data_IF_685264031381
#
_entry.id   IF_685264031381
#
_cell.length_a   1.000
_cell.length_b   1.000
_cell.length_c   1.000
_cell.angle_alpha   90.00
_cell.angle_beta   90.00
_cell.angle_gamma   90.00
#
_symmetry.space_group_name_H-M   'P 1'
#
loop_
_entity.id
_entity.type
_entity.pdbx_description
1 polymer ?
#
# COMPACT_ATOMS: atom_id res chain seq x y z
N UNK A 1 -6.47 26.65 7.05
CA UNK A 1 -6.92 25.70 7.97
C UNK A 1 -7.37 24.73 7.14
N UNK A 2 -6.40 23.33 7.83
CA UNK A 2 -7.05 21.85 7.08
C UNK A 2 -8.10 21.40 7.00
N UNK A 3 -9.10 20.63 6.09
CA UNK A 3 -10.23 20.55 5.86
C UNK A 3 -10.24 18.94 7.06
N UNK A 4 -9.63 18.46 7.57
CA UNK A 4 -9.20 17.50 8.26
C UNK A 4 -9.58 17.58 9.86
N UNK A 5 -11.15 17.76 10.19
CA UNK A 5 -11.64 17.61 11.54
C UNK A 5 -11.22 16.26 12.49
N UNK A 6 -10.95 16.48 13.93
CA UNK A 6 -11.16 15.93 14.87
C UNK A 6 -10.19 14.75 14.59
N UNK A 7 -8.71 15.28 14.54
CA UNK A 7 -7.26 13.75 14.69
C UNK A 7 -6.55 14.77 15.69
N UNK A 8 -7.40 15.41 16.33
CA UNK A 8 -5.86 16.71 17.65
C UNK A 8 -5.14 15.10 17.71
N UNK A 9 -5.98 14.86 18.91
CA UNK A 9 -5.71 13.90 19.87
C UNK A 9 -5.08 12.84 19.86
N UNK A 10 -4.52 12.30 18.13
CA UNK A 10 -4.20 11.49 17.40
C UNK A 10 -2.82 12.25 17.30
N UNK A 11 -2.41 13.39 16.69
CA UNK A 11 -1.75 14.41 16.78
C UNK A 11 -0.94 14.52 18.19
N UNK A 12 -1.56 14.95 18.85
CA UNK A 12 -0.96 14.64 20.59
C UNK A 12 -0.66 13.44 21.09
N UNK A 13 -1.21 11.87 20.79
CA UNK A 13 -0.31 10.64 21.02
C UNK A 13 0.68 10.58 20.53
N UNK A 14 1.01 10.93 19.38
CA UNK A 14 2.24 10.77 18.28
C UNK A 14 3.19 11.51 18.66
N UNK A 15 2.86 13.10 19.21
CA UNK A 15 4.08 13.95 19.75
C UNK A 15 4.17 13.78 21.13
N UNK A 16 3.07 13.25 21.81
CA UNK A 16 3.74 12.58 23.46
C UNK A 16 4.50 11.39 23.22
N UNK A 17 4.03 10.44 21.73
CA UNK A 17 4.78 8.92 22.06
C UNK A 17 6.59 9.12 21.46
N UNK A 18 6.66 10.10 20.69
CA UNK A 18 7.59 11.05 20.27
C UNK A 18 8.52 11.34 21.48
N UNK A 19 7.67 12.49 22.56
CA UNK A 19 8.67 12.96 23.61
C UNK A 19 8.98 11.90 24.30
N UNK A 20 8.36 10.71 24.77
CA UNK A 20 8.48 9.40 25.69
C UNK A 20 9.65 8.79 24.87
N UNK A 21 9.75 8.64 23.36
CA UNK A 21 10.80 8.10 23.01
C UNK A 21 11.66 9.16 22.96
N UNK A 22 12.16 10.29 22.55
CA UNK A 22 13.39 10.74 22.47
C UNK A 22 13.73 11.35 24.14
N UNK A 23 13.24 10.45 25.27
CA UNK A 23 14.29 10.29 26.28
C UNK A 23 14.98 8.87 26.63
N UNK A 24 14.97 8.43 25.39
CA UNK A 24 15.89 6.87 24.60
C UNK A 24 16.93 7.72 24.05
N UNK A 25 18.23 7.66 24.35
CA UNK A 25 19.65 7.90 23.99
C UNK A 25 19.42 7.38 22.67
N UNK A 26 18.63 6.60 22.15
CA UNK A 26 19.20 6.43 20.46
C UNK A 26 18.65 6.60 19.34
N UNK A 27 17.73 7.91 19.91
CA UNK A 27 16.91 8.63 18.90
C UNK A 27 17.73 9.63 18.09
N UNK A 28 17.95 9.59 17.04
CA UNK A 28 18.66 11.39 16.58
C UNK A 28 17.25 11.82 16.22
N UNK A 29 17.09 13.11 16.16
CA UNK A 29 15.76 14.28 16.46
C UNK A 29 16.04 15.03 14.97
N UNK A 30 17.08 14.79 14.61
CA UNK A 30 17.30 15.18 12.99
C UNK A 30 16.55 14.02 12.15
N UNK A 31 16.60 12.89 12.03
CA UNK A 31 15.82 12.19 11.81
C UNK A 31 14.25 12.22 10.61
N UNK A 32 13.75 12.64 12.15
CA UNK A 32 12.26 12.62 12.38
C UNK A 32 11.55 13.16 11.20
N UNK A 33 10.46 12.71 10.68
CA UNK A 33 9.71 13.48 9.56
C UNK A 33 8.88 14.86 10.29
N UNK A 34 9.27 15.52 9.53
CA UNK A 34 8.74 17.31 10.20
C UNK A 34 7.63 17.77 9.20
N UNK A 35 8.21 17.63 8.07
CA UNK A 35 7.10 18.32 6.82
C UNK A 35 6.07 17.11 6.28
N UNK A 36 4.84 17.98 6.45
CA UNK A 36 3.65 16.95 6.25
C UNK A 36 3.63 16.30 4.81
N UNK A 37 4.46 17.53 3.44
CA UNK A 37 4.69 16.72 2.33
C UNK A 37 5.33 16.28 1.44
N UNK A 38 6.68 15.69 2.24
CA UNK A 38 7.39 14.89 2.50
C UNK A 38 7.67 13.52 3.50
N UNK A 39 6.21 13.65 4.23
CA UNK A 39 6.44 12.70 5.67
C UNK A 39 6.69 11.16 5.36
N UNK A 40 5.99 11.11 4.03
CA UNK A 40 5.96 9.67 3.46
C UNK A 40 7.22 9.10 3.92
N UNK A 41 7.99 9.91 2.58
CA UNK A 41 9.60 9.51 2.22
C UNK A 41 10.22 9.53 3.41
N UNK A 42 10.36 10.66 4.08
CA UNK A 42 11.21 10.67 5.13
C UNK A 42 10.79 9.57 6.48
N UNK A 43 10.01 9.20 6.37
CA UNK A 43 9.08 8.16 7.27
C UNK A 43 9.95 6.63 7.31
N UNK A 44 9.65 6.21 5.61
CA UNK A 44 10.57 4.87 5.16
C UNK A 44 12.12 5.19 5.44
N UNK A 45 12.49 6.49 5.37
CA UNK A 45 14.02 6.64 5.05
C UNK A 45 14.36 6.33 6.89
N UNK A 46 13.69 7.12 7.54
CA UNK A 46 13.69 7.33 9.03
C UNK A 46 13.82 5.55 9.63
N UNK A 47 12.87 5.16 9.09
CA UNK A 47 12.37 3.50 9.32
C UNK A 47 13.80 2.33 8.55
N UNK A 48 13.91 2.62 7.32
CA UNK A 48 15.39 2.02 7.07
C UNK A 48 17.05 2.44 7.28
N UNK A 49 17.08 3.80 7.73
CA UNK A 49 17.69 4.06 8.98
C UNK A 49 18.13 3.08 9.91
N UNK A 50 16.68 3.33 11.39
CA UNK A 50 16.69 2.72 12.25
C UNK A 50 16.60 1.30 12.43
N UNK A 51 16.23 0.89 11.09
CA UNK A 51 16.25 -1.06 10.94
C UNK A 51 17.22 -1.55 9.93
N UNK A 52 18.51 -0.75 9.39
CA UNK A 52 19.71 -0.86 8.53
C UNK A 52 20.47 -1.91 8.66
N UNK A 53 20.48 -2.39 9.97
CA UNK A 53 20.63 -3.74 9.64
C UNK A 53 19.94 -5.00 9.53
N UNK A 54 18.97 -4.82 9.67
CA UNK A 54 18.00 -5.84 9.56
C UNK A 54 17.31 -5.80 7.45
N UNK A 55 17.48 -4.62 7.10
CA UNK A 55 17.33 -3.93 5.77
C UNK A 55 18.19 -4.33 5.29
N UNK A 56 19.25 -4.66 5.38
CA UNK A 56 20.25 -5.06 4.81
C UNK A 56 20.28 -6.69 4.93
N UNK A 57 20.33 -7.08 5.64
CA UNK A 57 20.30 -8.52 6.17
C UNK A 57 19.09 -9.20 5.30
N UNK A 58 17.74 -8.98 5.21
CA UNK A 58 16.81 -9.01 4.38
C UNK A 58 17.06 -9.22 2.77
N UNK A 59 17.59 -8.29 2.55
CA UNK A 59 18.29 -8.00 1.52
C UNK A 59 19.17 -9.06 1.05
N UNK A 60 20.04 -9.22 1.44
CA UNK A 60 21.58 -10.46 1.27
C UNK A 60 20.36 -12.00 1.37
N UNK A 61 19.68 -12.04 2.31
CA UNK A 61 18.76 -12.91 2.12
C UNK A 61 17.89 -13.31 1.13
N UNK A 62 17.83 -12.13 0.44
CA UNK A 62 16.59 -12.71 -1.07
C UNK A 62 17.06 -13.32 -2.08
N UNK A 63 18.10 -12.22 -1.62
CA UNK A 63 19.38 -12.35 -2.85
C UNK A 63 19.93 -13.38 -3.37
N UNK A 64 20.22 -14.18 -1.93
CA UNK A 64 20.56 -15.70 -1.88
C UNK A 64 19.57 -17.07 -2.52
N UNK A 65 18.18 -16.40 -1.76
CA UNK A 65 17.11 -17.17 -2.13
C UNK A 65 16.24 -17.26 -3.67
N UNK A 66 16.21 -15.60 -3.76
CA UNK A 66 16.07 -15.50 -5.49
C UNK A 66 16.90 -16.17 -6.39
N UNK A 67 18.50 -16.61 -5.80
CA UNK A 67 19.15 -17.93 -6.66
C UNK A 67 18.35 -18.96 -7.38
N UNK A 68 17.93 -19.74 -6.35
CA UNK A 68 17.22 -20.94 -7.22
C UNK A 68 15.77 -20.45 -8.33
N UNK A 69 15.38 -19.47 -7.99
CA UNK A 69 14.45 -18.54 -9.14
C UNK A 69 15.30 -18.19 -10.25
N UNK A 70 16.26 -17.51 -9.72
CA UNK A 70 17.21 -16.97 -11.10
C UNK A 70 18.54 -17.49 -11.78
N UNK A 71 18.40 -19.26 -11.08
CA UNK A 71 19.11 -20.34 -11.97
C UNK A 71 17.76 -21.32 -12.85
N UNK A 72 16.62 -20.93 -12.42
CA UNK A 72 15.28 -21.37 -13.73
C UNK A 72 15.72 -20.92 -15.27
N UNK A 73 15.24 -21.28 -16.37
CA UNK A 73 15.59 -20.62 -18.01
C UNK A 73 15.25 -19.02 -17.64
N UNK A 74 15.71 -18.75 -18.32
CA UNK A 74 16.09 -17.34 -18.71
C UNK A 74 14.81 -16.64 -18.73
N UNK A 75 13.44 -16.87 -18.46
CA UNK A 75 12.59 -16.57 -18.47
C UNK A 75 11.73 -15.61 -17.31
N UNK A 76 12.27 -16.70 -16.51
CA UNK A 76 12.06 -16.33 -14.49
C UNK A 76 12.92 -15.50 -14.14
N UNK A 77 14.28 -15.42 -14.57
CA UNK A 77 15.44 -14.70 -14.14
C UNK A 77 14.91 -12.77 -14.71
N UNK A 78 14.15 -12.96 -15.75
CA UNK A 78 13.48 -11.47 -16.57
C UNK A 78 12.50 -10.85 -15.80
N UNK A 79 11.93 -11.76 -15.13
CA UNK A 79 10.34 -11.44 -14.55
C UNK A 79 11.13 -11.27 -13.27
N UNK A 80 12.07 -11.72 -12.27
CA UNK A 80 12.84 -11.53 -11.13
C UNK A 80 13.18 -9.76 -11.21
N UNK A 81 13.91 -9.87 -12.11
CA UNK A 81 14.55 -8.77 -12.50
C UNK A 81 14.22 -7.17 -12.59
N UNK A 82 12.70 -7.68 -12.91
CA UNK A 82 12.07 -6.81 -13.52
C UNK A 82 10.73 -5.98 -12.15
N UNK A 83 10.97 -6.83 -11.51
CA UNK A 83 10.34 -6.89 -10.35
C UNK A 83 10.71 -6.53 -8.98
N UNK A 84 11.52 -6.86 -8.89
CA UNK A 84 12.79 -7.17 -7.75
C UNK A 84 13.08 -5.92 -7.34
N UNK A 85 12.16 -4.60 -6.49
CA UNK A 85 12.68 -3.32 -6.39
C UNK A 85 12.90 -3.34 -4.72
N UNK A 86 14.23 -2.96 -3.76
CA UNK A 86 14.03 -3.62 -2.89
C UNK A 86 13.53 -2.51 -1.29
N UNK A 87 13.31 -1.25 -1.98
CA UNK A 87 12.54 -0.38 -1.59
C UNK A 87 11.10 -0.18 -1.22
N UNK A 88 10.38 -1.18 -2.39
CA UNK A 88 8.78 -1.21 -2.48
C UNK A 88 8.73 -2.57 -1.31
N UNK A 89 9.75 -3.31 -1.68
CA UNK A 89 9.57 -4.47 -0.52
C UNK A 89 9.85 -4.33 0.75
N UNK A 90 10.68 -3.54 1.20
CA UNK A 90 11.19 -2.66 2.49
C UNK A 90 9.66 -2.32 3.19
N UNK A 91 9.24 -1.31 2.02
CA UNK A 91 7.62 -0.77 2.37
C UNK A 91 6.22 -1.96 2.59
N UNK A 92 6.55 -2.95 2.27
CA UNK A 92 5.76 -4.45 2.79
C UNK A 92 5.83 -4.73 3.86
N UNK A 93 7.21 -4.94 4.09
CA UNK A 93 7.69 -5.71 5.36
C UNK A 93 8.15 -4.78 6.52
N UNK A 94 8.56 -3.77 6.42
CA UNK A 94 8.55 -3.06 7.57
C UNK A 94 7.41 -2.78 8.88
N UNK A 95 6.06 -3.02 8.51
CA UNK A 95 5.21 -3.14 9.36
C UNK A 95 5.35 -4.41 10.35
N UNK A 96 6.18 -5.18 10.04
CA UNK A 96 6.38 -6.71 10.87
C UNK A 96 7.52 -6.07 11.76
N UNK A 97 8.69 -4.95 11.38
CA UNK A 97 9.98 -5.21 12.43
C UNK A 97 9.01 -3.75 13.48
N UNK A 98 8.67 -3.03 12.58
CA UNK A 98 7.95 -2.14 13.33
C UNK A 98 6.98 -2.63 14.55
N UNK A 99 6.60 -3.54 14.55
CA UNK A 99 5.29 -4.03 15.30
C UNK A 99 5.75 -4.95 16.71
N UNK A 100 6.92 -5.65 15.75
CA UNK A 100 7.61 -6.43 16.91
C UNK A 100 8.49 -5.74 17.52
N UNK A 101 9.34 -4.89 17.33
CA UNK A 101 9.85 -3.89 18.11
C UNK A 101 8.69 -3.40 19.54
N UNK A 102 7.77 -2.73 18.87
CA UNK A 102 7.36 -2.30 19.97
C UNK A 102 6.10 -3.49 20.49
N UNK A 103 6.19 -4.42 20.15
CA UNK A 103 5.90 -5.95 21.29
C UNK A 103 6.68 -6.28 21.97
N UNK A 104 7.86 -6.37 22.22
CA UNK A 104 8.55 -6.55 22.72
C UNK A 104 10.04 -7.24 22.25
N UNK A 105 10.67 -7.11 20.85
CA UNK A 105 11.82 -7.04 20.53
C UNK A 105 11.50 -8.20 19.25
N UNK A 106 12.76 -7.68 18.46
CA UNK A 106 13.02 -8.58 17.25
C UNK A 106 13.97 -9.66 17.83
N UNK A 107 13.56 -10.78 16.51
CA UNK A 107 14.50 -11.66 16.64
C UNK A 107 14.70 -12.28 14.90
N UNK A 108 15.27 -13.82 15.12
CA UNK A 108 15.35 -14.61 13.80
C UNK A 108 14.23 -14.45 13.27
N UNK A 109 13.14 -15.00 13.71
CA UNK A 109 11.70 -15.05 12.75
C UNK A 109 11.17 -14.37 12.39
N UNK A 110 11.27 -12.73 12.35
CA UNK A 110 10.74 -11.63 11.79
C UNK A 110 11.32 -11.68 10.56
N UNK A 111 12.56 -11.72 10.65
CA UNK A 111 13.28 -11.99 9.26
C UNK A 111 13.27 -12.99 8.28
N UNK A 112 13.22 -14.02 8.78
CA UNK A 112 12.60 -15.08 8.24
C UNK A 112 11.41 -14.86 7.49
N UNK A 113 9.93 -14.65 8.18
CA UNK A 113 9.24 -14.16 7.83
C UNK A 113 8.79 -13.04 6.58
N UNK A 114 9.82 -12.17 6.95
CA UNK A 114 9.47 -11.35 5.75
C UNK A 114 10.20 -11.41 4.57
N UNK A 115 11.27 -12.78 5.02
CA UNK A 115 12.08 -13.02 3.52
C UNK A 115 11.18 -13.87 2.80
N UNK A 116 10.13 -15.14 3.50
CA UNK A 116 9.44 -15.84 3.18
C UNK A 116 7.93 -14.80 2.23
N UNK A 117 7.63 -13.80 3.10
CA UNK A 117 6.52 -13.08 2.53
C UNK A 117 7.27 -12.30 1.28
N UNK A 118 8.42 -11.86 0.93
CA UNK A 118 8.96 -11.27 0.04
C UNK A 118 9.11 -12.17 -1.47
N UNK A 119 9.28 -12.99 -0.91
CA UNK A 119 9.38 -14.46 -2.16
C UNK A 119 7.90 -14.87 -2.67
N UNK A 120 7.27 -15.28 -1.68
CA UNK A 120 5.73 -15.68 -1.69
C UNK A 120 4.71 -14.80 -2.51
N UNK A 121 4.92 -13.65 -2.17
CA UNK A 121 3.48 -12.54 -2.10
C UNK A 121 4.70 -11.04 -2.83
N UNK A 122 5.53 -10.59 -2.20
CA UNK A 122 6.27 -9.06 -1.99
C UNK A 122 6.54 -8.98 -3.58
N UNK A 123 7.46 -9.99 -4.04
CA UNK A 123 7.55 -9.67 -5.67
C UNK A 123 6.72 -10.20 -6.37
N UNK A 124 6.13 -11.23 -6.43
CA UNK A 124 4.87 -11.89 -7.30
C UNK A 124 3.36 -11.22 -7.87
N UNK A 125 3.44 -10.40 -6.52
CA UNK A 125 2.28 -9.45 -6.61
C UNK A 125 2.60 -8.00 -7.91
N UNK A 126 3.78 -7.76 -7.77
CA UNK A 126 3.99 -6.60 -8.76
C UNK A 126 4.12 -6.87 -9.85
N UNK A 127 4.19 -8.82 -10.10
CA UNK A 127 4.00 -9.27 -11.69
C UNK A 127 2.32 -9.66 -11.58
N UNK A 128 1.80 -9.17 -11.05
CA UNK A 128 0.05 -9.59 -10.56
C UNK A 128 -0.28 -8.52 -11.18
N UNK A 129 -0.03 -7.27 -10.51
CA UNK A 129 -0.45 -5.88 -10.34
C UNK A 129 -0.27 -5.82 -12.00
N UNK A 130 1.17 -5.49 -12.63
CA UNK A 130 1.36 -5.27 -14.10
C UNK A 130 0.85 -5.74 -15.27
N UNK A 131 0.21 -7.53 -14.73
CA UNK A 131 -0.68 -8.59 -15.79
C UNK A 131 -1.76 -7.96 -15.60
N UNK A 132 -2.55 -7.65 -14.53
CA UNK A 132 -3.32 -7.16 -14.12
C UNK A 132 -3.83 -5.45 -15.36
N UNK A 133 -2.91 -4.15 -14.97
CA UNK A 133 -2.62 -3.52 -15.79
C UNK A 133 -2.54 -3.58 -17.17
N UNK A 134 -2.74 -4.85 -17.41
CA UNK A 134 -1.61 -4.78 -19.04
C UNK A 134 -3.40 -4.42 -19.50
N UNK A 135 -2.78 -3.26 -20.64
CA UNK A 135 -4.20 -3.50 -21.70
C UNK A 135 -4.61 -4.57 -22.60
N UNK A 136 -6.00 -4.65 -22.80
CA UNK A 136 -6.10 -5.66 -23.46
C UNK A 136 -5.02 -6.18 -25.10
N UNK A 137 -4.67 -7.14 -24.63
CA UNK A 137 -3.25 -7.78 -26.07
C UNK A 137 -2.15 -7.98 -25.35
N UNK A 138 -1.93 -6.87 -24.53
CA UNK A 138 -0.89 -6.77 -24.31
C UNK A 138 -0.17 -8.35 -23.20
N UNK A 139 1.01 -8.87 -23.72
CA UNK A 139 1.67 -10.50 -23.39
C UNK A 139 1.58 -10.59 -22.13
N UNK A 140 0.92 -10.73 -20.77
CA UNK A 140 0.74 -11.38 -20.27
C UNK A 140 1.53 -12.84 -20.28
N UNK A 141 2.68 -13.41 -20.41
CA UNK A 141 3.12 -13.91 -20.76
C UNK A 141 2.93 -15.46 -19.76
N UNK A 142 2.24 -16.72 -20.36
CA UNK A 142 2.41 -17.90 -19.91
C UNK A 142 3.93 -18.26 -18.16
N UNK A 143 4.99 -17.89 -18.54
CA UNK A 143 5.88 -17.32 -18.21
C UNK A 143 5.49 -16.52 -16.88
N UNK A 144 4.77 -15.56 -16.80
CA UNK A 144 5.06 -14.67 -15.87
C UNK A 144 4.02 -15.13 -14.89
N UNK A 145 2.95 -15.88 -15.11
CA UNK A 145 1.92 -17.02 -14.60
C UNK A 145 3.11 -18.09 -13.66
N UNK A 146 3.51 -18.61 -14.18
CA UNK A 146 4.32 -19.83 -13.72
C UNK A 146 5.60 -19.31 -12.69
N UNK A 147 5.72 -17.67 -12.88
CA UNK A 147 6.63 -17.05 -12.21
C UNK A 147 6.31 -16.65 -10.60
N UNK A 148 5.11 -16.27 -11.15
CA UNK A 148 4.11 -16.38 -9.79
C UNK A 148 3.84 -17.29 -9.15
N UNK A 149 3.08 -18.54 -9.40
CA UNK A 149 3.21 -19.45 -8.92
C UNK A 149 3.99 -20.27 -7.97
N UNK A 150 5.40 -20.48 -8.81
CA UNK A 150 6.49 -20.85 -8.49
C UNK A 150 7.08 -19.97 -7.04
N UNK A 151 7.08 -19.04 -6.81
CA UNK A 151 7.50 -17.78 -6.18
C UNK A 151 6.72 -18.18 -4.97
N UNK A 152 5.17 -18.28 -5.01
CA UNK A 152 4.93 -18.53 -3.79
C UNK A 152 4.87 -19.26 -3.33
N UNK A 153 5.17 -20.62 -4.28
CA UNK A 153 5.09 -21.91 -3.44
C UNK A 153 6.51 -22.35 -2.81
N UNK A 154 7.49 -21.24 -3.39
CA UNK A 154 8.67 -21.44 -2.72
C UNK A 154 8.80 -20.43 -1.42
N UNK A 155 7.73 -19.34 -1.54
CA UNK A 155 7.70 -18.73 -0.28
C UNK A 155 7.10 -19.55 0.79
N UNK A 156 5.75 -20.09 0.82
CA UNK A 156 5.10 -21.22 1.64
C UNK A 156 6.18 -22.02 2.03
N UNK A 157 7.15 -22.61 0.84
CA UNK A 157 7.82 -24.08 1.63
C UNK A 157 9.07 -23.12 2.81
N UNK A 158 9.56 -21.67 2.19
CA UNK A 158 10.50 -21.10 3.19
C UNK A 158 9.62 -20.93 4.36
N UNK A 159 8.18 -20.16 4.53
CA UNK A 159 6.88 -19.76 5.72
C UNK A 159 7.53 -21.36 7.16
N UNK A 160 6.90 -22.59 6.09
CA UNK A 160 7.29 -23.37 6.72
C UNK A 160 8.33 -24.27 7.69
N UNK A 161 9.23 -23.26 7.09
CA UNK A 161 11.09 -23.47 7.70
C UNK A 161 11.01 -22.89 9.04
N UNK A 162 9.98 -21.57 9.19
CA UNK A 162 10.41 -20.49 10.21
C UNK A 162 9.83 -21.54 11.09
N UNK A 163 10.77 -21.41 12.55
CA UNK A 163 10.47 -21.85 13.74
C UNK A 163 8.95 -21.02 14.63
N UNK A 164 7.63 -21.28 13.49
CA UNK A 164 6.23 -20.63 14.51
C UNK A 164 5.39 -21.27 14.45
N UNK A 165 4.18 -21.11 14.97
CA UNK A 165 3.28 -21.38 15.38
C UNK A 165 2.37 -21.52 13.85
N UNK A 166 1.81 -22.77 13.62
CA UNK A 166 0.65 -23.17 12.55
C UNK A 166 -0.20 -21.76 12.56
N UNK A 167 -0.50 -21.23 13.01
CA UNK A 167 -1.17 -19.62 12.71
C UNK A 167 -0.66 -18.68 11.56
N UNK A 168 0.38 -18.87 11.92
CA UNK A 168 1.41 -17.72 10.94
C UNK A 168 1.40 -18.49 9.44
N UNK A 169 1.13 -19.47 9.47
CA UNK A 169 0.94 -20.04 7.99
C UNK A 169 -0.18 -19.86 7.24
N UNK A 170 -1.29 -19.98 8.63
CA UNK A 170 -2.86 -19.50 8.29
C UNK A 170 -3.11 -18.35 8.23
N UNK A 171 -2.59 -17.79 8.72
CA UNK A 171 -2.81 -16.18 8.45
C UNK A 171 -2.06 -15.87 7.01
N UNK A 172 -1.28 -15.79 6.82
CA UNK A 172 -0.69 -16.14 4.95
C UNK A 172 -1.48 -16.60 4.34
N UNK A 173 -2.07 -17.82 4.30
CA UNK A 173 -2.75 -18.73 3.65
C UNK A 173 -4.64 -17.58 3.11
N UNK A 174 -5.22 -17.35 4.56
CA UNK A 174 -6.27 -16.54 4.62
C UNK A 174 -6.27 -15.04 3.65
N UNK A 175 -5.10 -14.36 4.10
CA UNK A 175 -5.36 -13.50 3.32
C UNK A 175 -4.77 -13.33 1.77
N UNK A 176 -3.94 -14.26 1.49
CA UNK A 176 -3.48 -14.23 -0.01
C UNK A 176 -4.75 -14.93 -0.67
N UNK A 177 -5.86 -15.68 -0.44
CA UNK A 177 -6.69 -16.16 -0.87
C UNK A 177 -7.87 -14.85 -0.90
N UNK A 178 -8.02 -14.87 0.09
CA UNK A 178 -8.69 -13.16 -0.09
C UNK A 178 -8.32 -12.10 -1.10
N UNK A 179 -7.16 -12.05 -1.26
CA UNK A 179 -6.63 -11.19 -2.30
C UNK A 179 -7.42 -11.60 -3.47
N UNK A 180 -6.77 -13.00 -3.78
CA UNK A 180 -7.14 -13.21 -4.96
C UNK A 180 -8.47 -13.75 -5.27
N UNK A 181 -9.35 -14.12 -4.57
CA UNK A 181 -10.75 -13.55 -4.45
C UNK A 181 -11.38 -12.28 -5.16
N UNK A 182 -10.31 -11.03 -4.37
CA UNK A 182 -10.60 -9.77 -4.82
C UNK A 182 -10.20 -9.03 -5.90
N UNK A 183 -9.12 -10.18 -6.73
CA UNK A 183 -8.51 -9.49 -7.88
C UNK A 183 -9.44 -10.29 -8.62
N UNK A 184 -10.10 -11.34 -8.56
CA UNK A 184 -10.82 -11.92 -9.71
C UNK A 184 -11.83 -11.29 -9.76
N UNK A 185 -12.47 -10.89 -8.56
CA UNK A 185 -13.62 -9.83 -8.67
C UNK A 185 -13.91 -8.78 -9.56
N UNK A 186 -12.36 -7.95 -9.29
CA UNK A 186 -12.07 -6.60 -10.21
C UNK A 186 -11.78 -6.90 -11.63
N UNK A 187 -11.93 -8.37 -12.31
CA UNK A 187 -11.17 -8.44 -13.27
C UNK A 187 -12.74 -8.96 -14.22
N UNK A 188 -13.64 -9.32 -13.09
CA UNK A 188 -14.61 -9.26 -14.38
C UNK A 188 -15.47 -8.00 -14.46
N UNK A 189 -15.40 -7.57 -13.28
CA UNK A 189 -16.37 -6.05 -13.46
C UNK A 189 -15.77 -4.69 -13.92
N UNK A 190 -14.23 -5.18 -14.64
CA UNK A 190 -13.67 -4.09 -16.20
C UNK A 190 -14.32 -4.46 -16.63
N UNK A 191 -14.52 -2.43 -17.37
CA UNK A 191 -15.17 -1.68 -18.18
C UNK A 191 -16.66 -1.86 -18.21
N UNK A 192 -17.37 -2.11 -16.65
CA UNK A 192 -18.39 -2.22 -16.68
C UNK A 192 -18.64 -0.52 -15.64
N UNK A 193 -19.66 0.25 -16.47
CA UNK A 193 -20.41 1.04 -14.98
C UNK A 193 -21.74 0.31 -14.22
N UNK A 194 -21.73 0.72 -13.17
CA UNK A 194 -22.94 0.67 -12.26
C UNK A 194 -24.04 1.30 -13.25
N UNK A 195 -25.57 0.75 -13.38
CA UNK A 195 -26.62 1.03 -13.27
C UNK A 195 -27.14 2.40 -12.99
N UNK A 196 -26.85 2.25 -11.67
CA UNK A 196 -27.29 3.30 -10.53
C UNK A 196 -26.66 3.15 -9.52
N UNK A 197 -25.58 4.41 -9.04
CA UNK A 197 -25.18 4.29 -7.80
C UNK A 197 -26.06 5.17 -6.35
N UNK A 198 -26.29 4.49 -5.00
CA UNK A 198 -27.05 4.93 -4.44
C UNK A 198 -26.07 5.02 -3.86
N UNK A 199 -26.53 5.39 -2.12
CA UNK A 199 -25.74 5.70 -0.55
C UNK A 199 -25.54 4.68 0.12
N UNK A 200 -26.57 3.33 -0.52
CA UNK A 200 -26.31 2.05 -0.19
C UNK A 200 -25.20 1.11 -1.15
N UNK A 201 -24.70 1.49 -1.94
CA UNK A 201 -23.70 1.28 -2.95
C UNK A 201 -22.87 1.66 -2.58
N UNK A 202 -22.31 3.04 -2.07
CA UNK A 202 -21.25 3.62 -1.48
C UNK A 202 -20.73 3.14 -0.36
N UNK A 203 -21.94 2.77 0.39
CA UNK A 203 -21.24 2.56 1.95
C UNK A 203 -21.39 0.88 1.73
N UNK A 204 -21.20 0.24 0.81
CA UNK A 204 -21.26 -1.17 0.74
C UNK A 204 -19.39 -1.53 0.09
N UNK A 205 -19.56 -0.41 -0.42
CA UNK A 205 -18.31 -0.19 -1.14
C UNK A 205 -16.96 0.02 -0.08
N UNK A 206 -17.70 1.10 0.50
CA UNK A 206 -16.67 1.25 1.45
C UNK A 206 -16.56 0.28 3.04
N UNK A 207 -17.56 -0.55 3.25
CA UNK A 207 -18.27 -0.78 4.33
C UNK A 207 -17.90 -2.36 4.15
N UNK A 208 -18.31 -2.89 2.81
CA UNK A 208 -18.44 -4.06 2.89
C UNK A 208 -17.51 -5.22 2.17
N UNK A 209 -17.94 -5.47 1.10
CA UNK A 209 -16.76 -6.63 0.45
C UNK A 209 -16.20 -6.32 -0.55
N UNK A 210 -15.56 -5.17 -0.54
CA UNK A 210 -14.88 -4.43 -2.06
C UNK A 210 -13.38 -4.52 -2.31
N UNK A 211 -13.17 -4.26 -3.68
CA UNK A 211 -11.95 -4.08 -3.44
C UNK A 211 -10.95 -3.01 -2.69
N UNK A 212 -11.16 -2.86 -1.70
CA UNK A 212 -10.44 -1.75 -1.03
C UNK A 212 -9.67 -2.35 0.36
N UNK A 213 -10.08 -4.15 0.29
CA UNK A 213 -9.61 -5.39 0.67
C UNK A 213 -8.52 -6.25 -0.02
N UNK A 214 -8.11 -5.66 -1.18
CA UNK A 214 -7.22 -6.10 -1.65
C UNK A 214 -5.89 -6.54 -1.43
N UNK A 215 -5.15 -4.72 -0.49
CA UNK A 215 -4.14 -5.21 -0.33
C UNK A 215 -3.94 -6.08 1.28
N UNK A 216 -2.85 -6.69 1.25
CA UNK A 216 -2.72 -7.94 2.25
C UNK A 216 -1.34 -7.29 3.24
N UNK A 217 -0.68 -6.73 2.38
CA UNK A 217 1.10 -6.56 3.37
C UNK A 217 0.85 -6.05 4.83
N UNK A 218 -0.05 -5.00 5.14
CA UNK A 218 -0.45 -4.58 6.64
C UNK A 218 -0.84 -5.65 6.91
N UNK A 219 -2.02 -6.16 7.37
CA UNK A 219 -2.42 -7.19 7.83
C UNK A 219 -1.99 -8.33 8.04
N UNK A 220 -1.08 -8.92 7.25
CA UNK A 220 -0.45 -10.00 7.07
C UNK A 220 0.85 -9.69 8.02
N UNK A 221 1.54 -8.81 8.19
CA UNK A 221 2.71 -8.35 8.76
C UNK A 221 2.84 -7.92 10.13
N UNK A 222 0.89 -7.54 10.52
CA UNK A 222 0.93 -7.07 11.46
C UNK A 222 0.24 -8.10 12.94
N UNK A 223 -0.35 -8.97 11.84
CA UNK A 223 -0.57 -10.31 12.40
C UNK A 223 0.13 -11.27 13.00
N UNK A 224 1.23 -10.96 11.92
CA UNK A 224 2.24 -12.26 12.48
C UNK A 224 3.01 -11.48 13.62
N UNK A 225 3.27 -10.33 13.66
CA UNK A 225 4.11 -9.40 14.41
C UNK A 225 3.43 -9.82 16.06
N UNK A 226 2.00 -9.98 15.84
CA UNK A 226 1.43 -10.28 17.23
C UNK A 226 1.17 -11.78 17.96
N UNK A 227 1.17 -12.82 16.52
CA UNK A 227 1.39 -14.08 16.20
C UNK A 227 2.46 -14.57 17.08
N UNK A 228 3.98 -13.55 16.57
CA UNK A 228 5.48 -14.27 17.32
C UNK A 228 5.16 -13.59 18.92
N UNK A 229 4.62 -12.60 19.17
CA UNK A 229 5.16 -11.90 20.52
C UNK A 229 3.99 -12.58 21.65
N UNK A 230 2.73 -12.72 21.08
CA UNK A 230 1.51 -13.25 21.99
C UNK A 230 0.72 -14.44 21.61
N UNK A 231 1.16 -14.56 20.15
CA UNK A 231 0.18 -16.16 19.91
C UNK A 231 -1.20 -15.74 19.57
N UNK A 232 -1.70 -14.59 19.27
CA UNK A 232 -2.66 -14.08 19.11
C UNK A 232 -2.79 -12.67 18.64
N UNK A 233 -3.82 -12.36 17.62
CA UNK A 233 -4.44 -10.84 17.28
C UNK A 233 -5.18 -10.34 18.74
N UNK A 234 -4.90 -9.11 18.68
CA UNK A 234 -6.04 -8.75 20.49
C UNK A 234 -7.15 -8.16 19.09
N UNK A 235 -8.36 -8.62 20.17
CA UNK A 235 -10.05 -8.26 19.30
C UNK A 235 -9.86 -6.49 18.76
N UNK A 236 -9.17 -5.87 19.60
CA UNK A 236 -9.19 -4.39 18.77
C UNK A 236 -8.65 -4.14 17.10
N UNK A 237 -7.45 -5.21 17.15
CA UNK A 237 -6.58 -5.23 16.14
C UNK A 237 -7.49 -5.56 14.95
N UNK A 238 -8.42 -6.89 15.00
CA UNK A 238 -8.57 -7.67 13.88
C UNK A 238 -9.64 -6.52 13.10
N UNK A 239 -10.38 -5.19 13.76
CA UNK A 239 -11.16 -4.39 12.97
C UNK A 239 -10.07 -3.04 12.14
N UNK A 240 -9.06 -2.96 13.14
CA UNK A 240 -7.92 -2.20 12.94
C UNK A 240 -7.11 -2.61 11.83
N UNK A 241 -7.00 -3.99 11.47
CA UNK A 241 -6.38 -4.67 10.19
C UNK A 241 -7.02 -4.19 8.78
N UNK A 242 -8.24 -4.43 9.34
CA UNK A 242 -9.46 -4.35 8.10
C UNK A 242 -9.41 -2.14 8.05
N UNK A 243 -9.48 -1.86 8.40
CA UNK A 243 -9.78 -0.53 8.47
C UNK A 243 -8.55 0.30 7.45
N UNK A 244 -7.16 -0.41 8.08
CA UNK A 244 -6.21 -0.07 7.36
C UNK A 244 -5.87 -0.42 5.95
N UNK A 245 -6.48 -2.02 5.49
CA UNK A 245 -6.70 -2.06 3.81
C UNK A 245 -7.33 -0.98 3.46
N UNK A 246 -8.31 -0.96 4.14
CA UNK A 246 -9.23 0.44 3.02
C UNK A 246 -8.70 1.67 3.11
N UNK A 247 -8.01 2.39 4.42
CA UNK A 247 -7.56 3.44 4.19
C UNK A 247 -6.14 3.25 2.87
N UNK A 248 -5.47 2.24 2.98
CA UNK A 248 -4.97 2.38 1.83
C UNK A 248 -5.19 2.26 0.40
N UNK A 249 -6.07 1.13 0.20
CA UNK A 249 -7.12 1.66 -0.95
C UNK A 249 -7.28 2.66 -1.43
N UNK A 250 -7.76 3.19 -0.68
CA UNK A 250 -8.15 4.86 -0.90
C UNK A 250 -7.53 5.76 -1.36
N UNK A 251 -6.47 6.05 -0.43
CA UNK A 251 -5.59 6.60 -0.57
C UNK A 251 -4.59 6.38 -2.18
N UNK A 252 -4.53 5.38 -2.46
CA UNK A 252 -4.07 4.86 -4.25
C UNK A 252 -5.14 4.80 -4.78
N UNK A 253 -6.46 5.06 -4.52
CA UNK A 253 -7.57 5.19 -5.67
C UNK A 253 -8.10 6.44 -5.74
N UNK A 254 -7.27 7.29 -4.80
CA UNK A 254 -7.38 9.12 -5.13
C UNK A 254 -6.39 9.66 -5.95
N UNK A 255 -5.01 8.74 -5.66
CA UNK A 255 -3.93 8.98 -6.67
C UNK A 255 -3.85 7.96 -8.34
N UNK A 256 -4.27 7.32 -8.07
CA UNK A 256 -4.39 6.75 -9.74
C UNK A 256 -5.99 6.54 -10.01
N UNK A 257 -6.37 7.74 -9.68
CA UNK A 257 -8.19 7.83 -10.67
C UNK A 257 -7.94 7.66 -12.02
N UNK A 258 -7.21 8.13 -12.47
CA UNK A 258 -7.18 8.71 -14.25
C UNK A 258 -6.47 7.26 -14.60
N UNK A 259 -6.24 7.08 -14.19
CA UNK A 259 -5.07 5.98 -14.26
C UNK A 259 -5.87 4.15 -14.28
N UNK A 260 -6.49 3.63 -13.00
CA UNK A 260 -7.62 2.94 -12.75
C UNK A 260 -8.69 3.41 -13.96
N UNK A 261 -9.14 4.24 -13.83
CA UNK A 261 -9.91 4.60 -15.02
C UNK A 261 -9.79 3.69 -16.44
N UNK A 262 -9.08 4.19 -17.18
CA UNK A 262 -8.35 3.79 -18.25
C UNK A 262 -7.98 2.65 -18.39
N UNK A 263 -7.82 2.08 -17.28
CA UNK A 263 -7.86 0.28 -17.14
C UNK A 263 -9.14 -0.39 -16.61
N UNK A 264 -10.26 0.05 -17.05
CA UNK A 264 -11.74 0.06 -17.08
C UNK A 264 -12.16 -0.24 -15.61
N UNK A 265 -11.23 0.43 -14.27
CA UNK A 265 -11.84 0.11 -12.65
C UNK A 265 -12.41 1.35 -12.30
N UNK A 266 -13.63 1.00 -12.03
CA UNK A 266 -14.46 2.04 -11.34
C UNK A 266 -14.33 2.02 -9.91
N UNK A 267 -13.75 3.33 -9.42
CA UNK A 267 -13.48 3.53 -7.99
C UNK A 267 -13.95 3.99 -7.18
N UNK A 268 -14.37 4.43 -5.82
CA UNK A 268 -14.65 5.05 -5.20
C UNK A 268 -15.07 6.42 -5.23
N UNK A 269 -14.11 7.58 -6.02
CA UNK A 269 -14.21 8.43 -6.52
C UNK A 269 -15.03 8.32 -8.00
N UNK A 270 -15.33 7.60 -8.31
CA UNK A 270 -15.95 7.69 -9.58
C UNK A 270 -17.73 7.07 -9.19
N UNK A 271 -18.15 6.39 -8.30
CA UNK A 271 -19.16 5.60 -7.35
C UNK A 271 -19.80 6.90 -7.43
N UNK A 272 -18.39 7.84 -6.76
CA UNK A 272 -19.07 9.08 -5.48
C UNK A 272 -19.90 9.91 -6.60
N UNK A 273 -18.80 9.98 -7.88
CA UNK A 273 -19.28 10.62 -8.62
C UNK A 273 -20.49 10.94 -9.33
N UNK A 274 -20.56 9.27 -9.77
CA UNK A 274 -21.74 8.91 -10.69
C UNK A 274 -22.85 9.39 -9.76
N UNK A 275 -22.98 8.93 -8.41
CA UNK A 275 -23.86 9.38 -8.01
C UNK A 275 -24.44 10.93 -7.30
N UNK A 276 -23.77 11.73 -7.89
CA UNK A 276 -23.63 12.84 -8.00
C UNK A 276 -24.57 13.84 -9.32
N UNK A 277 -24.80 15.31 -8.92
CA UNK A 277 -25.67 15.45 -9.99
C UNK A 277 -25.01 15.63 -11.58
N UNK A 278 -23.79 15.58 -11.58
CA UNK A 278 -22.51 15.19 -12.56
C UNK A 278 -22.51 13.84 -13.80
N UNK A 279 -23.39 12.97 -12.84
CA UNK A 279 -23.21 11.48 -13.08
C UNK A 279 -23.02 11.10 -14.31
N UNK A 280 -24.25 11.81 -15.09
CA UNK A 280 -24.61 11.65 -16.40
C UNK A 280 -23.39 12.19 -17.42
N UNK A 281 -22.81 13.21 -17.14
CA UNK A 281 -21.83 13.92 -18.17
C UNK A 281 -21.00 12.51 -17.65
N UNK A 282 -20.71 12.48 -16.08
CA UNK A 282 -19.16 11.73 -16.09
C UNK A 282 -19.45 10.22 -16.56
N UNK A 283 -20.44 9.72 -16.53
CA UNK A 283 -20.88 8.19 -17.45
C UNK A 283 -20.52 8.13 -18.55
N UNK A 284 -21.04 9.41 -19.58
CA UNK A 284 -20.73 9.97 -20.70
C UNK A 284 -19.06 9.99 -20.91
N UNK A 285 -17.85 10.82 -20.36
CA UNK A 285 -16.77 10.66 -20.14
C UNK A 285 -16.26 9.41 -20.09
N UNK A 286 -16.85 9.14 -18.97
CA UNK A 286 -16.04 7.35 -18.62
C UNK A 286 -16.28 6.55 -20.41
N UNK A 287 -16.98 6.46 -20.63
CA UNK A 287 -17.20 5.34 -21.82
C UNK A 287 -16.69 6.15 -23.39
N UNK A 288 -16.23 7.27 -23.21
CA UNK A 288 -15.27 7.93 -24.57
C UNK A 288 -14.62 7.58 -24.02
N UNK A 289 -13.84 7.44 -22.42
CA UNK A 289 -12.41 7.24 -22.34
C UNK A 289 -11.80 5.88 -23.10
N UNK A 290 -12.83 4.81 -22.60
CA UNK A 290 -12.71 3.27 -22.73
C UNK A 290 -12.94 3.29 -24.70
N UNK A 291 -13.40 3.79 -24.90
CA UNK A 291 -13.69 3.78 -26.58
C UNK A 291 -12.73 4.36 -26.95
N UNK A 292 -11.83 5.56 -26.65
CA UNK A 292 -10.59 6.28 -26.89
C UNK A 292 -9.33 5.17 -26.71
N UNK A 293 -9.84 4.74 -25.59
CA UNK A 293 -8.13 3.61 -25.23
C UNK A 293 -8.02 2.82 -26.45
N UNK A 294 -9.42 2.05 -26.74
CA UNK A 294 -9.52 0.66 -27.58
C UNK A 294 -9.26 1.41 -28.53
N UNK A 295 -9.71 2.36 -29.39
CA UNK A 295 -9.73 2.53 -30.39
C UNK A 295 -8.56 3.48 -30.89
N UNK A 296 -8.21 4.10 -30.44
CA UNK A 296 -6.83 4.85 -30.49
C UNK A 296 -6.08 5.27 -29.21
N UNK A 297 -5.03 4.17 -28.59
CA UNK A 297 -4.50 4.21 -28.18
C UNK A 297 -3.49 5.39 -27.78
N UNK A 298 -2.69 5.89 -26.87
CA UNK A 298 -1.97 7.22 -26.78
C UNK A 298 -2.64 8.22 -27.90
N UNK A 299 -3.78 8.37 -28.18
CA UNK A 299 -4.30 9.61 -28.75
C UNK A 299 -4.06 10.93 -27.86
N UNK A 300 -3.96 12.36 -28.49
CA UNK A 300 -3.89 13.52 -27.57
C UNK A 300 -5.27 13.94 -27.26
N UNK A 301 -6.26 13.04 -27.55
CA UNK A 301 -7.31 13.43 -28.01
C UNK A 301 -7.89 13.01 -25.80
N UNK A 302 -6.87 12.21 -25.32
CA UNK A 302 -7.08 11.26 -23.95
C UNK A 302 -7.20 12.65 -23.42
N UNK A 303 -6.12 13.84 -23.09
CA UNK A 303 -5.68 14.99 -22.69
C UNK A 303 -6.79 15.80 -22.27
N UNK A 304 -8.01 15.99 -23.21
CA UNK A 304 -9.10 17.05 -22.75
C UNK A 304 -10.40 16.05 -22.16
N UNK A 305 -10.68 14.37 -22.34
CA UNK A 305 -11.43 13.65 -21.51
C UNK A 305 -10.60 13.67 -20.18
N UNK A 306 -9.60 13.88 -19.92
CA UNK A 306 -9.51 13.39 -18.55
C UNK A 306 -9.38 14.69 -17.61
N UNK A 307 -8.72 15.80 -18.54
CA UNK A 307 -9.31 17.06 -17.82
C UNK A 307 -10.74 17.62 -17.55
N UNK A 308 -11.02 17.12 -18.30
CA UNK A 308 -12.83 17.23 -17.94
C UNK A 308 -13.09 15.79 -16.90
N UNK A 309 -12.79 15.25 -16.90
CA UNK A 309 -13.15 14.09 -16.12
C UNK A 309 -12.75 14.67 -14.79
N UNK A 310 -11.47 15.19 -14.24
CA UNK A 310 -10.68 15.65 -13.30
C UNK A 310 -11.96 16.85 -12.58
N UNK A 311 -12.62 17.51 -13.54
CA UNK A 311 -13.20 18.82 -13.35
C UNK A 311 -14.21 18.32 -12.62
N UNK A 312 -15.59 17.37 -12.86
CA UNK A 312 -16.35 16.89 -12.73
C UNK A 312 -16.32 15.68 -11.29
N UNK A 313 -15.13 15.08 -11.35
CA UNK A 313 -15.18 14.29 -10.02
C UNK A 313 -14.67 15.68 -8.57
N UNK A 314 -14.12 16.97 -9.07
CA UNK A 314 -13.57 17.70 -8.32
C UNK A 314 -15.29 18.97 -8.04
N UNK A 315 -15.93 18.83 -8.55
CA UNK A 315 -17.16 19.53 -8.88
C UNK A 315 -18.00 18.79 -8.01
N UNK A 316 -18.21 17.05 -8.17
CA UNK A 316 -19.05 16.29 -7.07
C UNK A 316 -18.16 16.11 -5.65
N UNK A 317 -16.98 16.61 -5.23
CA UNK A 317 -16.50 16.44 -4.24
C UNK A 317 -16.15 15.23 -3.88
N UNK A 318 -15.97 14.41 -5.15
CA UNK A 318 -16.10 13.16 -4.95
C UNK A 318 -14.06 12.27 -4.27
N UNK A 319 -13.02 13.68 -4.78
CA UNK A 319 -11.52 12.98 -4.27
C UNK A 319 -11.68 13.67 -2.59
N UNK A 320 -12.55 14.65 -2.16
CA UNK A 320 -12.80 14.92 -0.65
C UNK A 320 -13.54 13.76 0.13
N UNK A 321 -14.36 13.55 -0.82
CA UNK A 321 -15.33 12.01 0.09
C UNK A 321 -14.56 10.74 0.41
N UNK A 322 -13.35 10.79 -0.51
CA UNK A 322 -12.87 9.06 -0.28
C UNK A 322 -11.74 9.55 0.65
N UNK A 323 -10.82 11.06 0.79
CA UNK A 323 -9.88 11.64 1.82
C UNK A 323 -10.96 11.23 3.12
N UNK A 324 -12.04 11.90 3.18
CA UNK A 324 -12.32 11.82 4.74
C UNK A 324 -12.84 10.14 5.38
N UNK A 325 -13.30 9.58 4.08
CA UNK A 325 -13.65 8.33 4.72
C UNK A 325 -12.29 7.39 4.92
N UNK A 326 -11.27 7.63 4.03
CA UNK A 326 -9.57 7.21 4.35
C UNK A 326 -9.32 7.90 5.92
N UNK A 327 -9.66 8.95 6.25
CA UNK A 327 -9.25 9.54 7.66
C UNK A 327 -10.52 8.76 8.96
N UNK A 328 -11.46 8.59 8.39
CA UNK A 328 -12.78 7.79 9.01
C UNK A 328 -11.52 6.43 10.01
N UNK A 329 -10.73 5.71 8.54
CA UNK A 329 -10.65 4.38 8.80
C UNK A 329 -9.72 4.20 9.78
N UNK A 330 -8.35 5.64 9.85
CA UNK A 330 -7.31 5.72 10.34
C UNK A 330 -7.65 5.62 11.87
N UNK A 331 -8.57 6.87 12.34
CA UNK A 331 -9.08 6.67 13.53
C UNK A 331 -9.17 5.80 14.30
N UNK A 332 -9.57 4.27 13.21
CA UNK A 332 -10.07 3.04 13.97
C UNK A 332 -8.62 2.28 14.01
N UNK A 333 -8.10 2.50 13.10
CA UNK A 333 -6.37 1.97 13.34
C UNK A 333 -5.67 2.89 14.62
N UNK A 334 -5.87 4.20 14.79
CA UNK A 334 -5.06 4.58 15.79
C UNK A 334 -5.89 4.67 17.16
N UNK A 335 -7.40 4.28 17.02
CA UNK A 335 -7.94 4.10 18.66
C UNK A 335 -7.04 2.73 19.25
N UNK A 336 -6.95 1.56 18.01
CA UNK A 336 -6.10 0.06 18.95
C UNK A 336 -5.00 0.42 18.84
N UNK A 337 -3.91 1.43 18.36
CA UNK A 337 -2.66 1.46 18.52
C UNK A 337 -2.22 2.34 20.15
N UNK A 338 -3.62 3.46 20.43
CA UNK A 338 -3.79 3.59 21.73
C UNK A 338 -3.86 3.06 22.44
N UNK A 339 -4.94 2.41 22.60
CA UNK A 339 -5.16 1.17 23.38
C UNK A 339 -4.18 0.37 23.89
N UNK A 340 -3.53 -0.43 23.05
CA UNK A 340 -2.30 -1.59 23.15
C UNK A 340 -0.88 -0.83 23.23
N UNK A 341 -1.05 0.28 22.91
CA UNK A 341 0.78 0.35 22.79
C UNK A 341 1.20 1.29 23.71
N UNK A 342 2.08 1.57 25.22
CA UNK A 342 2.28 2.46 25.59
C UNK A 342 3.09 3.63 24.69
N UNK A 343 2.95 5.02 25.46
CA UNK A 343 3.72 5.96 24.23
C UNK A 343 4.98 5.52 23.76
N UNK A 344 5.82 5.55 24.93
CA UNK A 344 7.45 5.14 24.58
C UNK A 344 7.63 3.84 23.81
N UNK A 345 6.81 2.96 23.53
CA UNK A 345 6.57 1.79 22.59
C UNK A 345 6.31 1.93 20.90
N UNK A 346 5.00 3.41 20.98
CA UNK A 346 4.22 3.03 19.85
C UNK A 346 4.75 4.97 19.05
N UNK A 347 6.14 4.67 19.41
CA UNK A 347 6.80 6.51 18.24
C UNK A 347 6.94 5.79 16.84
N UNK A 348 7.18 4.27 16.62
CA UNK A 348 7.98 4.19 15.08
C UNK A 348 5.99 3.45 14.54
N UNK A 349 5.51 2.91 15.58
CA UNK A 349 3.90 2.37 14.73
C UNK A 349 2.87 3.69 14.48
N UNK A 350 3.04 4.93 15.44
CA UNK A 350 2.12 6.20 15.06
C UNK A 350 3.41 6.52 13.52
N UNK A 351 4.07 6.89 13.54
CA UNK A 351 4.65 7.81 12.73
C UNK A 351 4.65 6.61 10.85
N UNK A 352 4.57 5.12 11.09
CA UNK A 352 4.26 4.51 10.24
C UNK A 352 2.48 4.26 9.53
N UNK A 353 1.87 4.51 10.85
CA UNK A 353 0.25 4.32 9.93
C UNK A 353 -0.13 5.76 9.44
N UNK A 354 0.70 6.90 10.74
CA UNK A 354 0.35 8.44 10.05
C UNK A 354 0.72 9.00 8.90
N UNK A 355 1.50 8.11 8.18
CA UNK A 355 2.29 8.22 7.13
C UNK A 355 1.60 8.46 5.74
N UNK A 356 0.18 7.70 5.70
CA UNK A 356 -0.43 7.17 4.79
C UNK A 356 -1.41 8.91 4.64
N UNK A 357 -1.66 9.79 5.50
CA UNK A 357 -2.36 10.94 5.42
C UNK A 357 -1.36 12.30 4.44
N UNK A 358 -0.14 12.05 4.51
CA UNK A 358 0.72 12.97 4.21
C UNK A 358 0.43 12.86 2.52
N UNK A 359 0.03 11.99 1.68
CA UNK A 359 -0.19 12.22 0.48
C UNK A 359 -1.56 12.51 0.21
N UNK A 360 -2.71 12.76 0.68
CA UNK A 360 -3.92 13.16 0.83
C UNK A 360 -3.69 14.44 0.97
N UNK A 361 -2.97 15.35 2.38
CA UNK A 361 -2.62 16.23 2.16
C UNK A 361 -2.09 17.32 1.37
N UNK A 362 -0.78 16.18 0.45
CA UNK A 362 -0.29 16.76 -0.52
C UNK A 362 -1.09 17.12 -1.83
N UNK A 363 -1.49 15.96 -2.03
CA UNK A 363 -2.56 16.23 -2.97
C UNK A 363 -3.91 17.30 -2.50
N UNK A 364 -4.58 18.04 -1.84
CA UNK A 364 -5.65 18.61 -1.35
C UNK A 364 -4.60 20.08 -1.57
N UNK A 365 -3.63 19.91 -0.71
CA UNK A 365 -3.10 21.65 -1.47
C UNK A 365 -2.62 21.89 -2.34
N UNK A 366 -2.63 20.74 -3.83
CA UNK A 366 -2.67 20.99 -4.80
C UNK A 366 -3.84 21.07 -5.67
N UNK A 367 -4.79 21.22 -5.09
CA UNK A 367 -5.91 21.08 -5.54
C UNK A 367 -6.53 19.83 -6.38
N UNK A 368 -5.62 18.70 -5.65
CA UNK A 368 -6.64 17.14 -5.99
C UNK A 368 -5.57 16.98 -7.12
N UNK A 369 -4.96 17.95 -8.28
CA UNK A 369 -4.28 17.41 -9.09
C UNK A 369 -2.59 16.05 -8.98
N UNK A 370 -2.78 15.19 -9.64
CA UNK A 370 -1.75 14.53 -9.44
C UNK A 370 -0.50 15.38 -9.49
N UNK A 371 0.14 14.90 -8.64
CA UNK A 371 1.79 15.76 -8.91
C UNK A 371 2.72 14.52 -9.19
N UNK A 372 3.70 15.07 -10.23
CA UNK A 372 4.72 14.26 -10.41
C UNK A 372 5.91 13.79 -9.79
N UNK A 373 6.12 12.77 -9.22
CA UNK A 373 7.07 12.31 -8.20
C UNK A 373 6.70 12.12 -6.78
N UNK A 374 4.77 12.23 -6.61
CA UNK A 374 4.46 11.90 -5.08
C UNK A 374 4.63 10.29 -4.93
N UNK A 375 4.81 9.18 -5.55
CA UNK A 375 5.47 8.09 -5.23
C UNK A 375 7.13 7.78 -5.10
N UNK A 376 7.55 8.91 -5.42
CA UNK A 376 9.28 9.19 -5.81
C UNK A 376 9.55 9.53 -4.40
N UNK A 377 10.08 8.78 -3.14
CA UNK A 377 10.53 9.44 -2.21
C UNK A 377 12.21 10.24 -2.42
N UNK A 378 12.17 11.36 -2.32
CA UNK A 378 13.29 11.84 -2.40
C UNK A 378 13.80 11.07 -1.37
N UNK A 379 15.26 10.27 -1.56
CA UNK A 379 16.56 11.20 -1.66
C UNK A 379 16.91 10.19 -3.20
N UNK A 380 15.59 9.61 -4.16
CA UNK A 380 16.34 8.78 -5.53
C UNK A 380 15.95 9.57 -7.05
N UNK A 381 15.01 11.11 -7.39
CA UNK A 381 15.72 11.93 -7.84
C UNK A 381 17.38 12.03 -7.74
N UNK A 382 17.86 12.52 -9.30
CA UNK A 382 19.20 12.57 -9.40
C UNK A 382 19.70 14.07 -8.95
N UNK A 383 18.74 14.83 -8.36
CA UNK A 383 18.79 15.88 -8.61
C UNK A 383 18.38 16.35 -7.17
N UNK A 384 18.95 15.47 -5.86
CA UNK A 384 18.65 16.54 -5.02
C UNK A 384 20.24 15.81 -4.11
N UNK A 385 20.98 17.12 -3.70
CA UNK A 385 21.94 16.97 -2.85
C UNK A 385 22.03 16.87 -1.69
N UNK A 386 20.63 16.40 -1.00
CA UNK A 386 20.67 15.92 0.84
C UNK A 386 20.10 14.35 0.82
N UNK A 387 20.62 13.99 -0.20
CA UNK A 387 20.76 11.93 0.19
C UNK A 387 21.19 12.22 1.47
N UNK A 388 20.06 10.92 2.23
CA UNK A 388 21.23 9.95 3.27
C UNK A 388 21.49 8.88 1.77
N UNK A 389 22.73 8.79 1.69
CA UNK A 389 23.57 7.26 1.16
C UNK A 389 22.93 6.34 1.36
N UNK A 390 21.68 5.77 1.36
CA UNK A 390 21.72 4.39 1.68
C UNK A 390 22.81 4.10 0.48
N UNK A 391 23.90 3.66 0.20
CA UNK A 391 24.98 3.35 -0.56
C UNK A 391 24.69 1.64 -0.28
N UNK A 392 23.46 0.77 -0.85
CA UNK A 392 23.62 -0.79 -0.68
C UNK A 392 25.18 -0.40 -2.12
N UNK A 393 25.91 -0.96 -1.99
CA UNK A 393 26.74 -1.65 -3.19
C UNK A 393 26.29 -2.00 -4.24
N UNK A 394 25.91 -1.24 -5.18
CA UNK A 394 25.28 -1.74 -6.51
C UNK A 394 26.93 -2.21 -6.85
N UNK A 395 26.99 -2.95 -7.23
CA UNK A 395 27.87 -3.86 -8.44
C UNK A 395 26.74 -5.29 -8.60
#
# INVERSE_FOLDING_TARGET
MTRFHGLDEWFEYSTASWRAAGDHASLDPRLIPRNPTSYNSETYRYLAARYRHLFLDLYEAIRTDGTLIRQQPEHFAKQWAAHYDPITIWKQVCPLFVFGQALGGLDARHRDLARAYTLGYGIPVMAIDRMMDALPGAPSTKHTWLFVLASYALGLEQLRKVDAKAAVEGCFLRHTQEMYHFFWGEERERYRLPDAVSAATLNEYLEGHSRLLSSIFFPVTIEWAFLLAEGALPPEFAPALVALRRMRQLNDEVVDADEDIRYGIVTFPYLHGLASPHGAELAENVLATWQLDRDEPDSPKMAPLTAERRRLLQEAGSLEAAAQSSMHFLRTVMQAVMSRFPAEKAFDVTLLVNQRVSHLFRLEQHGWQEITGVYQPEPFSKSSESAVSLHVPWT
#
